data_IF_524733866893
#
_entry.id   IF_524733866893
#
_cell.length_a   1.000
_cell.length_b   1.000
_cell.length_c   1.000
_cell.angle_alpha   90.00
_cell.angle_beta   90.00
_cell.angle_gamma   90.00
#
_symmetry.space_group_name_H-M   'P 1'
#
loop_
_entity.id
_entity.type
_entity.pdbx_description
1 polymer ?
#
# COMPACT_ATOMS: atom_id res chain seq x y z
N UNK A 1 -19.31 12.56 0.50
CA UNK A 1 -20.69 12.88 0.25
C UNK A 1 -21.12 12.97 -0.74
N UNK A 2 -21.84 12.02 -1.39
CA UNK A 2 -22.36 12.02 -2.20
C UNK A 2 -23.72 10.63 -2.10
N UNK A 3 -25.15 11.13 -2.17
CA UNK A 3 -25.95 10.57 -1.28
C UNK A 3 -27.28 9.52 -2.65
N UNK A 4 -27.16 8.42 -2.32
CA UNK A 4 -28.15 7.73 -3.33
C UNK A 4 -29.52 8.03 -3.33
N UNK A 5 -30.35 7.87 -4.09
CA UNK A 5 -31.64 7.97 -4.34
C UNK A 5 -32.60 7.08 -3.74
N UNK A 6 -33.72 7.42 -3.44
CA UNK A 6 -34.54 6.33 -2.22
C UNK A 6 -35.40 5.47 -3.49
N UNK A 7 -35.80 3.65 -2.93
CA UNK A 7 -36.82 2.89 -3.80
C UNK A 7 -38.16 3.60 -4.26
N UNK A 8 -39.13 3.28 -5.30
CA UNK A 8 -39.87 3.03 -6.06
C UNK A 8 -40.98 2.01 -5.28
N UNK A 9 -42.10 2.15 -4.95
CA UNK A 9 -42.65 1.49 -4.22
C UNK A 9 -44.03 0.84 -5.75
N UNK A 10 -44.19 -0.50 -5.53
CA UNK A 10 -45.42 -0.70 -6.56
C UNK A 10 -47.07 -0.21 -6.37
N UNK A 11 -47.18 0.01 -6.77
CA UNK A 11 -49.17 0.09 -7.20
C UNK A 11 -49.79 -1.11 -6.76
N UNK A 12 -50.14 -0.87 -5.60
CA UNK A 12 -51.82 -1.95 -5.44
C UNK A 12 -53.04 -2.01 -6.58
N UNK A 13 -53.45 -3.28 -7.27
CA UNK A 13 -54.52 -3.42 -7.56
C UNK A 13 -55.23 -4.11 -7.16
N UNK A 14 -56.07 -3.61 -6.34
CA UNK A 14 -57.40 -4.56 -5.92
C UNK A 14 -58.22 -4.30 -7.19
N UNK A 15 -58.50 -5.97 -7.48
CA UNK A 15 -59.66 -6.23 -8.48
C UNK A 15 -60.79 -6.68 -7.09
N UNK A 16 -62.20 -6.20 -7.64
CA UNK A 16 -63.28 -6.25 -6.87
C UNK A 16 -63.89 -7.35 -7.63
N UNK A 17 -64.49 -8.61 -6.26
CA UNK A 17 -65.57 -9.07 -6.59
C UNK A 17 -66.82 -8.90 -6.80
N UNK A 18 -67.08 -9.05 -8.10
CA UNK A 18 -68.49 -8.76 -8.00
C UNK A 18 -69.67 -9.72 -7.61
N UNK A 19 -70.68 -9.57 -6.92
CA UNK A 19 -71.59 -10.47 -6.03
C UNK A 19 -72.47 -11.07 -6.76
N UNK A 20 -72.92 -12.06 -6.37
CA UNK A 20 -74.63 -12.88 -6.23
C UNK A 20 -75.73 -11.84 -7.29
N UNK A 21 -76.44 -12.51 -8.60
CA UNK A 21 -77.58 -12.52 -9.16
C UNK A 21 -78.85 -12.82 -8.29
N UNK A 22 -79.54 -12.34 -8.40
CA UNK A 22 -80.83 -12.20 -6.89
C UNK A 22 -81.52 -13.53 -7.83
N UNK A 23 -82.11 -14.35 -6.53
CA UNK A 23 -82.86 -15.34 -6.63
C UNK A 23 -84.73 -14.01 -7.31
N UNK A 24 -85.04 -14.23 -7.78
CA UNK A 24 -86.48 -13.90 -7.20
C UNK A 24 -87.69 -14.46 -6.36
N UNK A 25 -88.04 -13.66 -5.29
CA UNK A 25 -88.92 -13.97 -4.35
C UNK A 25 -90.34 -13.55 -5.25
N UNK A 26 -91.87 -13.67 -4.73
CA UNK A 26 -92.87 -13.43 -4.82
C UNK A 26 -93.46 -14.08 -5.91
N UNK A 27 -94.63 -14.65 -5.22
CA UNK A 27 -96.31 -14.35 -5.24
C UNK A 27 -97.11 -14.06 -6.54
N UNK A 28 -98.16 -14.50 -6.69
CA UNK A 28 -99.29 -15.57 -6.02
C UNK A 28 -100.14 -15.80 -6.86
N UNK A 29 -101.39 -16.50 -6.40
CA UNK A 29 -102.79 -16.17 -6.49
C UNK A 29 -103.02 -16.97 -7.81
N UNK A 30 -104.36 -18.06 -7.37
CA UNK A 30 -105.29 -18.20 -8.08
C UNK A 30 -105.11 -19.02 -9.48
N UNK A 31 -105.37 -19.94 -9.63
CA UNK A 31 -106.61 -20.39 -10.49
C UNK A 31 -107.44 -21.58 -10.23
N UNK A 32 -108.51 -21.84 -9.79
CA UNK A 32 -108.77 -23.03 -9.61
C UNK A 32 -109.51 -23.84 -10.63
N UNK A 33 -108.70 -24.88 -11.03
CA UNK A 33 -109.14 -25.97 -12.15
C UNK A 33 -109.22 -27.23 -11.16
N UNK A 34 -110.57 -27.39 -11.39
CA UNK A 34 -111.04 -28.22 -10.37
C UNK A 34 -110.91 -29.68 -11.29
N UNK A 35 -109.66 -29.92 -11.30
CA UNK A 35 -109.47 -31.71 -11.33
C UNK A 35 -109.81 -32.88 -10.35
N UNK A 36 -110.86 -33.58 -10.70
CA UNK A 36 -111.41 -34.79 -10.28
C UNK A 36 -110.13 -35.72 -9.24
N UNK A 37 -110.13 -35.33 -8.33
CA UNK A 37 -109.84 -36.64 -7.19
C UNK A 37 -110.21 -37.81 -7.49
N UNK A 38 -109.37 -38.42 -8.23
CA UNK A 38 -109.78 -40.37 -8.14
C UNK A 38 -108.53 -40.52 -6.89
N UNK A 39 -109.29 -40.91 -5.55
CA UNK A 39 -108.49 -41.76 -4.72
C UNK A 39 -108.37 -42.84 -5.50
N UNK A 40 -106.70 -42.60 -5.96
CA UNK A 40 -105.63 -43.79 -6.79
C UNK A 40 -105.55 -44.58 -4.86
N UNK A 41 -105.63 -45.27 -4.81
CA UNK A 41 -105.04 -46.76 -3.87
C UNK A 41 -103.57 -46.46 -3.53
N UNK A 42 -103.44 -45.41 -2.52
CA UNK A 42 -102.31 -45.34 -1.86
C UNK A 42 -101.09 -46.72 -2.45
N UNK A 43 -99.61 -46.59 -3.27
CA UNK A 43 -99.40 -47.97 -3.42
C UNK A 43 -98.29 -47.96 -2.11
N UNK A 44 -98.44 -49.90 -1.79
CA UNK A 44 -98.08 -50.00 -0.55
C UNK A 44 -96.69 -49.01 -0.14
N UNK A 45 -96.50 -48.21 1.50
CA UNK A 45 -95.67 -47.66 1.57
C UNK A 45 -94.15 -48.15 1.84
N UNK A 46 -94.00 -49.40 1.19
CA UNK A 46 -92.83 -50.36 1.42
C UNK A 46 -92.12 -50.22 0.00
N UNK A 47 -93.05 -49.68 -1.35
CA UNK A 47 -92.33 -49.86 -2.59
C UNK A 47 -91.50 -48.30 -3.08
N UNK A 48 -92.27 -47.53 -1.87
CA UNK A 48 -91.65 -46.18 -2.64
C UNK A 48 -90.90 -45.81 -1.84
N UNK A 49 -90.93 -46.86 -0.22
CA UNK A 49 -89.45 -46.44 0.65
C UNK A 49 -88.33 -47.31 -0.04
N UNK A 50 -88.23 -48.04 -1.14
CA UNK A 50 -87.48 -48.79 -1.66
C UNK A 50 -86.98 -48.15 -2.76
N UNK A 51 -87.63 -47.38 -3.72
CA UNK A 51 -86.95 -46.62 -4.33
C UNK A 51 -86.29 -45.18 -4.00
N UNK A 52 -87.09 -44.95 -2.81
CA UNK A 52 -86.47 -43.86 -2.30
C UNK A 52 -84.89 -44.12 -2.19
N UNK A 53 -84.55 -45.23 -1.31
CA UNK A 53 -83.32 -45.54 -0.45
C UNK A 53 -82.29 -45.66 -1.75
N UNK A 54 -82.98 -46.71 -2.64
CA UNK A 54 -82.03 -46.71 -3.96
C UNK A 54 -81.62 -45.42 -4.56
N UNK A 55 -82.76 -44.40 -5.06
CA UNK A 55 -82.14 -43.12 -5.36
C UNK A 55 -81.13 -42.47 -4.73
N UNK A 56 -81.58 -42.40 -3.22
CA UNK A 56 -80.55 -41.94 -2.14
C UNK A 56 -79.52 -42.52 -2.01
N UNK A 57 -79.04 -44.02 -2.27
CA UNK A 57 -77.50 -44.57 -2.28
C UNK A 57 -77.16 -44.04 -3.46
N UNK A 58 -77.72 -44.20 -4.75
CA UNK A 58 -77.49 -43.47 -5.97
C UNK A 58 -76.99 -42.42 -5.96
N UNK A 59 -77.25 -41.40 -5.06
CA UNK A 59 -77.14 -39.84 -5.07
C UNK A 59 -75.77 -39.75 -4.59
N UNK A 60 -75.79 -40.32 -3.42
CA UNK A 60 -74.82 -40.67 -2.31
C UNK A 60 -73.42 -41.29 -2.92
N UNK A 61 -73.67 -42.24 -3.79
CA UNK A 61 -72.43 -43.00 -4.46
C UNK A 61 -71.54 -41.44 -5.62
N UNK A 62 -72.58 -41.15 -6.31
CA UNK A 62 -72.59 -40.00 -7.21
C UNK A 62 -71.79 -38.48 -6.32
N UNK A 63 -72.52 -38.83 -5.22
CA UNK A 63 -71.72 -37.44 -4.57
C UNK A 63 -69.84 -37.87 -4.04
N UNK A 64 -69.82 -39.43 -3.78
CA UNK A 64 -68.73 -39.41 -3.30
C UNK A 64 -67.77 -39.63 -4.61
N UNK A 65 -67.85 -39.66 -5.67
CA UNK A 65 -67.21 -40.43 -6.85
C UNK A 65 -66.65 -38.56 -7.17
N UNK A 66 -68.11 -38.08 -7.11
CA UNK A 66 -67.46 -36.44 -7.63
C UNK A 66 -66.81 -35.49 -6.40
N UNK A 67 -66.94 -35.91 -5.40
CA UNK A 67 -65.90 -35.68 -4.19
C UNK A 67 -64.07 -36.01 -4.08
N UNK A 68 -64.38 -37.27 -4.73
CA UNK A 68 -62.84 -37.91 -4.50
C UNK A 68 -62.11 -37.29 -6.07
N UNK A 69 -63.03 -37.30 -7.33
CA UNK A 69 -62.72 -36.47 -8.34
C UNK A 69 -62.00 -34.51 -8.01
N UNK A 70 -62.79 -34.22 -7.27
CA UNK A 70 -62.77 -32.66 -6.71
C UNK A 70 -61.52 -32.82 -6.25
N UNK A 71 -61.06 -33.42 -5.06
CA UNK A 71 -60.13 -33.84 -4.29
C UNK A 71 -58.16 -34.63 -4.99
N UNK A 72 -59.08 -35.05 -6.11
CA UNK A 72 -57.46 -35.44 -6.92
C UNK A 72 -57.64 -34.43 -7.59
N UNK A 73 -58.47 -33.59 -8.71
CA UNK A 73 -58.18 -32.47 -9.25
C UNK A 73 -57.27 -31.53 -8.42
N UNK A 74 -57.66 -30.97 -7.32
CA UNK A 74 -57.18 -29.75 -6.46
C UNK A 74 -55.82 -30.34 -5.97
N UNK A 75 -55.76 -31.35 -5.77
CA UNK A 75 -54.33 -32.03 -5.12
C UNK A 75 -53.31 -31.86 -6.37
N UNK A 76 -53.76 -32.35 -7.13
CA UNK A 76 -53.10 -32.39 -8.97
C UNK A 76 -52.80 -30.80 -8.85
N UNK A 77 -53.60 -29.84 -9.06
CA UNK A 77 -53.46 -28.50 -9.19
C UNK A 77 -52.46 -27.67 -8.38
N UNK A 78 -52.70 -27.97 -7.15
CA UNK A 78 -51.71 -27.27 -6.14
C UNK A 78 -50.43 -28.13 -6.65
N UNK A 79 -50.12 -29.38 -6.68
CA UNK A 79 -49.11 -30.03 -7.00
C UNK A 79 -47.62 -29.54 -7.82
N UNK A 80 -48.47 -29.32 -9.21
CA UNK A 80 -48.22 -28.65 -10.12
C UNK A 80 -47.82 -27.23 -9.94
N UNK A 81 -48.47 -26.25 -9.08
CA UNK A 81 -48.72 -25.33 -9.12
C UNK A 81 -47.23 -24.92 -8.44
N UNK A 82 -47.17 -25.91 -7.37
CA UNK A 82 -46.37 -25.77 -6.06
C UNK A 82 -44.81 -26.16 -6.64
N UNK A 83 -44.79 -27.26 -8.01
CA UNK A 83 -43.54 -27.37 -8.79
C UNK A 83 -43.07 -26.70 -9.42
N UNK A 84 -44.04 -26.06 -10.24
CA UNK A 84 -43.53 -25.05 -10.66
C UNK A 84 -43.18 -23.33 -10.19
N UNK A 85 -43.36 -23.65 -9.73
CA UNK A 85 -42.82 -22.31 -8.48
C UNK A 85 -41.65 -22.73 -7.53
N UNK A 86 -41.13 -23.57 -7.63
CA UNK A 86 -39.92 -24.46 -7.00
C UNK A 86 -39.20 -24.40 -7.59
N UNK A 87 -39.07 -24.83 -9.51
CA UNK A 87 -38.43 -25.02 -9.94
C UNK A 87 -38.03 -23.99 -10.76
N UNK A 88 -39.03 -22.80 -10.57
CA UNK A 88 -38.67 -20.97 -11.01
C UNK A 88 -37.39 -21.13 -9.80
N UNK A 89 -37.85 -20.77 -8.68
CA UNK A 89 -37.05 -20.13 -7.59
C UNK A 89 -36.11 -21.11 -7.15
N UNK A 90 -35.67 -22.66 -7.82
CA UNK A 90 -34.56 -22.66 -7.75
C UNK A 90 -33.12 -22.42 -8.69
N UNK A 91 -34.34 -22.59 -10.12
CA UNK A 91 -33.65 -21.69 -11.35
C UNK A 91 -32.86 -20.62 -10.99
N UNK A 92 -33.40 -19.99 -10.61
CA UNK A 92 -33.05 -18.24 -10.26
C UNK A 92 -32.00 -18.42 -9.39
N UNK A 93 -32.17 -19.38 -8.09
CA UNK A 93 -30.97 -19.07 -6.97
C UNK A 93 -30.23 -20.00 -7.45
N UNK A 94 -30.00 -20.41 -8.62
CA UNK A 94 -28.64 -21.45 -9.17
C UNK A 94 -28.32 -20.12 -10.28
N UNK A 95 -28.99 -19.30 -10.76
CA UNK A 95 -27.98 -18.65 -11.47
C UNK A 95 -27.75 -17.57 -11.01
N UNK A 96 -28.21 -16.68 -9.90
CA UNK A 96 -27.75 -15.91 -8.95
C UNK A 96 -26.18 -16.48 -8.08
N UNK A 97 -25.91 -17.32 -7.71
CA UNK A 97 -25.41 -17.92 -7.63
C UNK A 97 -23.71 -18.25 -8.47
N UNK A 98 -24.79 -18.97 -9.70
CA UNK A 98 -23.61 -18.92 -11.01
C UNK A 98 -22.32 -17.80 -11.27
N UNK A 99 -23.77 -16.71 -11.10
CA UNK A 99 -22.93 -15.55 -11.26
C UNK A 99 -22.12 -14.82 -10.44
N UNK A 100 -22.55 -15.20 -9.01
CA UNK A 100 -21.57 -14.39 -8.03
C UNK A 100 -20.15 -14.87 -7.83
N UNK A 101 -19.98 -16.40 -8.10
CA UNK A 101 -18.70 -16.86 -8.16
C UNK A 101 -18.46 -16.63 -9.53
N UNK A 102 -18.66 -16.57 -10.69
CA UNK A 102 -17.83 -15.89 -11.76
C UNK A 102 -17.59 -14.72 -11.57
N UNK A 103 -17.91 -13.61 -10.99
CA UNK A 103 -17.67 -12.44 -10.81
C UNK A 103 -16.81 -12.38 -9.09
N UNK A 104 -16.66 -13.61 -8.60
CA UNK A 104 -15.43 -13.48 -7.59
C UNK A 104 -14.46 -13.95 -7.69
N UNK A 105 -14.66 -14.87 -8.98
CA UNK A 105 -13.28 -15.59 -10.13
C UNK A 105 -12.59 -14.29 -10.69
N UNK A 106 -13.52 -13.47 -11.14
CA UNK A 106 -12.68 -12.21 -12.03
C UNK A 106 -12.16 -11.38 -11.11
N UNK A 107 -12.90 -11.14 -10.05
CA UNK A 107 -11.90 -10.70 -8.73
C UNK A 107 -10.70 -11.07 -8.37
N UNK A 108 -10.65 -12.75 -8.13
CA UNK A 108 -9.37 -13.04 -7.76
C UNK A 108 -8.47 -12.98 -8.92
N UNK A 109 -8.92 -13.22 -9.96
CA UNK A 109 -8.35 -13.50 -11.06
C UNK A 109 -7.38 -11.98 -11.19
N UNK A 110 -8.19 -10.69 -10.94
CA UNK A 110 -7.40 -9.03 -10.74
C UNK A 110 -6.41 -8.96 -9.04
N UNK A 111 -6.97 -9.86 -8.34
CA UNK A 111 -6.06 -9.47 -6.85
C UNK A 111 -4.29 -10.20 -7.26
N UNK A 112 -4.77 -11.71 -7.83
CA UNK A 112 -3.11 -12.51 -8.25
C UNK A 112 -2.78 -11.60 -9.40
N UNK A 113 -2.86 -10.78 -10.44
CA UNK A 113 -2.14 -9.58 -11.08
C UNK A 113 -1.55 -9.04 -10.09
N UNK A 114 -2.42 -7.81 -9.37
CA UNK A 114 -2.35 -6.83 -8.74
C UNK A 114 -1.20 -7.31 -7.74
N UNK A 115 -1.28 -8.71 -7.14
CA UNK A 115 -0.15 -8.93 -6.20
C UNK A 115 1.31 -9.33 -6.87
N UNK A 116 1.31 -9.85 -8.21
CA UNK A 116 2.34 -10.17 -8.71
C UNK A 116 2.90 -9.03 -9.19
N UNK A 117 2.39 -7.95 -9.80
CA UNK A 117 3.28 -6.30 -9.87
C UNK A 117 3.89 -5.86 -8.83
N UNK A 118 3.03 -6.16 -7.20
CA UNK A 118 3.40 -5.81 -6.10
C UNK A 118 4.77 -6.44 -5.67
N UNK A 119 4.82 -7.56 -6.00
CA UNK A 119 6.29 -8.43 -5.57
C UNK A 119 7.16 -7.81 -6.82
N UNK A 120 7.01 -7.98 -8.21
CA UNK A 120 8.01 -6.98 -9.04
C UNK A 120 8.66 -5.91 -8.51
N UNK A 121 7.83 -4.71 -8.07
CA UNK A 121 8.12 -3.73 -7.23
C UNK A 121 8.86 -3.73 -6.12
N UNK A 122 8.52 -4.49 -5.02
CA UNK A 122 9.08 -5.11 -4.31
C UNK A 122 10.09 -5.54 -4.16
N UNK A 123 10.91 -6.57 -5.25
CA UNK A 123 12.05 -6.75 -5.80
C UNK A 123 13.17 -5.75 -6.06
N UNK A 124 12.46 -4.61 -7.02
CA UNK A 124 13.07 -3.58 -7.51
C UNK A 124 13.62 -2.25 -6.58
N UNK A 125 12.63 -2.21 -5.74
CA UNK A 125 12.61 -1.36 -4.37
C UNK A 125 14.12 -1.72 -3.46
N UNK A 126 13.97 -3.32 -3.27
CA UNK A 126 15.12 -3.89 -2.45
C UNK A 126 16.23 -3.71 -2.96
N UNK A 127 16.29 -4.01 -4.74
CA UNK A 127 17.56 -3.89 -5.03
C UNK A 127 18.25 -2.40 -5.23
N UNK A 128 17.22 -1.65 -5.22
CA UNK A 128 17.79 -0.17 -5.17
C UNK A 128 18.07 0.14 -3.95
N UNK A 129 17.54 -0.22 -2.67
CA UNK A 129 17.99 0.28 -1.67
C UNK A 129 19.33 -0.36 -1.25
N UNK A 130 19.64 -2.01 -1.48
CA UNK A 130 20.86 -2.77 -1.01
C UNK A 130 22.28 -1.54 -2.47
N UNK A 131 21.81 -0.81 -3.15
CA UNK A 131 22.54 -0.09 -4.09
C UNK A 131 22.89 1.15 -3.63
N UNK A 132 22.24 1.62 -2.85
CA UNK A 132 22.78 2.94 -2.30
C UNK A 132 22.96 2.66 -0.86
N UNK A 133 22.89 1.81 -0.24
CA UNK A 133 23.45 1.58 1.16
C UNK A 133 25.05 0.81 1.21
N UNK A 134 25.32 0.06 -0.14
CA UNK A 134 26.39 -0.01 -0.83
C UNK A 134 27.37 0.95 -0.82
N UNK A 135 26.53 2.49 -1.90
CA UNK A 135 27.61 3.41 -2.32
C UNK A 135 27.59 4.67 -0.77
N UNK A 136 26.18 4.56 0.20
CA UNK A 136 26.48 5.08 1.63
C UNK A 136 27.85 4.56 2.59
N UNK A 137 27.89 3.36 2.08
CA UNK A 137 29.27 2.63 2.98
C UNK A 137 31.05 3.26 2.20
N UNK A 138 30.81 2.94 0.90
CA UNK A 138 31.63 3.73 0.27
C UNK A 138 32.02 5.06 0.43
N UNK A 139 31.11 5.77 0.86
CA UNK A 139 31.31 7.67 1.17
C UNK A 139 31.94 7.57 2.29
N UNK A 140 31.41 6.93 3.55
CA UNK A 140 31.82 7.19 4.38
C UNK A 140 33.61 6.48 4.73
N UNK A 141 34.15 5.07 3.65
CA UNK A 141 35.47 5.29 3.58
C UNK A 141 36.15 6.43 3.03
N UNK A 142 35.69 7.16 2.11
CA UNK A 142 35.97 8.38 1.21
C UNK A 142 35.96 9.25 2.09
N UNK A 143 35.30 9.86 2.88
CA UNK A 143 35.17 10.99 3.83
C UNK A 143 36.42 10.72 4.98
N UNK A 144 36.63 8.74 5.68
CA UNK A 144 37.48 9.10 6.79
C UNK A 144 38.76 9.20 6.13
N UNK A 145 39.16 8.42 4.90
CA UNK A 145 40.42 9.13 4.20
C UNK A 145 40.38 10.62 3.71
N UNK A 146 39.77 11.28 3.56
CA UNK A 146 39.88 13.18 3.28
C UNK A 146 40.52 13.17 4.63
N UNK A 147 39.41 12.81 5.53
CA UNK A 147 39.95 13.19 7.28
C UNK A 147 41.83 12.86 7.75
N UNK A 148 42.11 11.76 7.24
CA UNK A 148 43.17 11.13 7.28
C UNK A 148 44.34 12.03 6.93
N UNK A 149 44.00 12.22 5.22
CA UNK A 149 44.52 13.37 4.78
C UNK A 149 45.00 14.87 5.00
N UNK A 150 43.54 15.53 5.31
CA UNK A 150 43.98 16.76 5.78
C UNK A 150 44.98 16.33 7.12
N UNK A 151 44.61 15.65 8.00
CA UNK A 151 45.25 15.43 9.04
C UNK A 151 47.09 15.27 8.90
N UNK A 152 46.98 14.81 7.93
CA UNK A 152 48.40 14.66 7.34
C UNK A 152 49.06 15.75 6.58
N UNK A 153 48.10 16.58 6.29
CA UNK A 153 48.92 17.75 5.23
C UNK A 153 48.87 19.01 6.69
N UNK A 154 47.68 18.75 7.27
CA UNK A 154 48.70 19.86 8.69
C UNK A 154 49.62 19.58 9.24
N UNK A 155 49.67 17.90 9.59
CA UNK A 155 50.94 17.90 10.26
C UNK A 155 52.51 18.18 9.48
N UNK A 156 52.18 18.07 8.16
CA UNK A 156 53.27 18.58 7.48
C UNK A 156 53.15 19.93 7.18
N UNK A 157 52.38 20.83 7.44
CA UNK A 157 52.38 22.25 7.62
C UNK A 157 53.13 23.11 8.76
N UNK A 158 52.32 22.24 9.84
CA UNK A 158 53.23 22.32 10.73
C UNK A 158 55.01 22.03 11.53
N UNK A 159 55.05 21.17 11.08
CA UNK A 159 56.20 20.32 10.90
C UNK A 159 57.60 21.19 9.63
N UNK A 160 56.93 22.00 8.89
CA UNK A 160 57.50 22.92 7.98
C UNK A 160 57.80 24.40 8.31
N UNK A 161 56.68 24.81 9.58
CA UNK A 161 57.03 25.92 10.33
C UNK A 161 57.25 26.02 11.49
N UNK A 162 57.60 24.53 12.02
CA UNK A 162 58.66 23.98 13.45
C UNK A 162 59.55 24.88 13.43
N UNK A 163 60.69 25.14 12.09
CA UNK A 163 62.15 25.73 12.24
C UNK A 163 62.03 27.64 11.86
N UNK A 164 60.78 27.88 11.69
CA UNK A 164 60.39 29.12 11.08
C UNK A 164 60.31 30.16 12.81
N UNK A 165 61.35 30.72 12.85
CA UNK A 165 61.23 31.95 13.77
C UNK A 165 60.95 33.55 13.40
N UNK A 166 59.60 33.62 13.65
CA UNK A 166 59.06 35.02 13.94
C UNK A 166 59.42 36.07 14.58
N UNK A 167 59.91 36.93 14.42
CA UNK A 167 60.38 38.39 15.49
C UNK A 167 59.38 39.40 14.83
N UNK A 168 58.33 39.71 15.74
CA UNK A 168 57.89 41.08 15.35
C UNK A 168 58.22 42.27 16.46
N UNK A 169 57.33 43.25 15.55
CA UNK A 169 57.95 44.42 16.49
C UNK A 169 59.21 45.14 16.05
N UNK A 170 59.73 44.58 14.78
CA UNK A 170 61.23 44.79 14.47
C UNK A 170 61.10 46.45 13.84
N UNK A 171 61.50 47.59 13.95
CA UNK A 171 61.66 48.89 13.48
C UNK A 171 62.18 48.43 11.74
N UNK A 172 61.72 49.06 10.73
CA UNK A 172 62.00 49.06 9.56
C UNK A 172 62.87 49.83 9.50
N UNK A 173 63.71 49.28 8.21
CA UNK A 173 64.93 50.78 8.05
C UNK A 173 65.10 50.27 6.55
N UNK A 174 65.33 51.89 5.84
CA UNK A 174 65.87 51.15 4.46
C UNK A 174 67.24 51.02 4.55
N UNK A 175 67.85 49.45 3.32
CA UNK A 175 68.43 48.93 3.24
C UNK A 175 69.49 48.32 4.54
N UNK A 176 67.92 48.10 5.47
CA UNK A 176 68.54 47.01 7.04
C UNK A 176 69.42 45.62 5.87
N UNK A 177 70.03 45.35 7.18
CA UNK A 177 70.71 43.88 6.88
C UNK A 177 69.90 42.90 8.06
N UNK A 178 69.23 42.14 7.36
CA UNK A 178 68.48 41.55 8.55
C UNK A 178 69.21 40.22 9.07
N UNK A 179 70.26 39.64 8.70
CA UNK A 179 70.63 38.54 9.17
C UNK A 179 71.94 38.83 10.37
N UNK A 180 72.87 40.59 10.39
CA UNK A 180 73.39 40.75 10.93
C UNK A 180 72.44 41.59 12.05
N UNK A 181 71.65 42.48 12.27
CA UNK A 181 70.30 42.09 12.99
C UNK A 181 69.87 40.46 14.05
N UNK A 182 69.61 39.79 13.38
CA UNK A 182 69.26 38.13 14.12
C UNK A 182 70.36 37.96 15.02
N UNK A 183 72.01 38.32 14.32
CA UNK A 183 73.02 37.48 15.12
C UNK A 183 72.86 38.14 16.38
N UNK A 184 72.54 39.57 16.12
CA UNK A 184 72.72 40.67 17.15
C UNK A 184 71.37 39.82 18.40
N UNK A 185 70.55 40.00 18.11
CA UNK A 185 69.64 39.19 18.91
C UNK A 185 69.90 38.47 19.84
N UNK A 186 70.48 37.05 18.91
CA UNK A 186 70.92 35.73 18.97
C UNK A 186 72.29 35.93 20.56
N UNK A 187 72.95 37.01 20.12
CA UNK A 187 73.94 37.38 21.39
C UNK A 187 73.59 38.07 22.47
N UNK A 188 72.69 38.78 22.37
CA UNK A 188 71.55 39.40 23.40
C UNK A 188 70.80 37.87 24.29
N UNK A 189 70.36 37.45 23.82
CA UNK A 189 69.72 36.33 24.42
C UNK A 189 70.33 35.12 24.80
N UNK A 190 71.35 35.58 24.62
CA UNK A 190 72.77 34.01 25.01
C UNK A 190 72.23 32.76 24.38
N UNK A 191 72.29 33.13 22.85
CA UNK A 191 71.95 31.91 22.14
C UNK A 191 72.53 32.49 20.57
N UNK A 192 73.59 32.95 20.73
CA UNK A 192 74.47 33.19 19.00
C UNK A 192 73.87 31.98 17.87
N UNK A 193 73.93 32.61 16.45
CA UNK A 193 73.08 32.47 16.07
C UNK A 193 73.91 32.87 14.58
N UNK A 194 74.83 31.37 13.47
CA UNK A 194 75.16 31.84 12.89
C UNK A 194 74.90 31.95 11.41
N UNK A 195 75.08 33.30 10.69
CA UNK A 195 74.81 33.33 9.07
C UNK A 195 74.39 32.17 8.59
N UNK A 196 75.23 30.98 9.07
CA UNK A 196 75.37 29.40 8.50
C UNK A 196 74.36 28.88 8.62
N UNK A 197 73.19 29.13 9.97
CA UNK A 197 72.18 28.52 10.43
C UNK A 197 71.33 29.30 9.65
N UNK A 198 71.21 30.37 9.24
CA UNK A 198 70.02 31.05 9.22
C UNK A 198 69.56 30.82 7.02
N UNK A 199 68.58 29.88 6.56
CA UNK A 199 68.43 29.82 5.16
C UNK A 199 67.81 30.75 4.60
N UNK A 200 67.15 31.63 4.96
CA UNK A 200 66.37 32.77 4.55
C UNK A 200 65.82 33.77 5.36
N UNK A 201 65.77 34.97 5.51
CA UNK A 201 65.55 36.09 6.42
C UNK A 201 64.45 37.21 5.68
N UNK A 202 63.69 37.41 6.00
CA UNK A 202 62.96 38.27 5.00
C UNK A 202 61.28 39.11 5.86
N UNK A 203 61.02 40.42 5.19
CA UNK A 203 60.05 40.79 6.40
C UNK A 203 58.65 40.24 5.43
N UNK A 204 57.73 39.87 6.51
CA UNK A 204 56.35 39.44 5.61
C UNK A 204 55.65 40.63 5.30
N UNK A 205 54.80 40.32 4.16
CA UNK A 205 54.11 41.34 3.75
C UNK A 205 52.93 41.81 5.21
N UNK A 206 52.63 43.02 5.28
CA UNK A 206 51.52 43.10 5.95
C UNK A 206 50.01 42.86 5.45
N UNK A 207 49.33 42.23 6.64
CA UNK A 207 48.06 42.24 6.52
C UNK A 207 47.64 43.41 6.84
N UNK A 208 46.97 44.10 6.14
CA UNK A 208 46.09 45.73 6.59
C UNK A 208 44.92 45.79 7.62
N UNK A 209 45.18 44.17 8.49
CA UNK A 209 44.11 43.49 9.15
C UNK A 209 44.96 43.78 10.83
N UNK A 210 46.28 44.39 10.76
CA UNK A 210 47.26 44.20 12.12
C UNK A 210 48.21 45.47 11.94
N UNK A 211 48.13 46.24 12.71
CA UNK A 211 48.91 47.11 12.77
C UNK A 211 50.40 47.33 13.49
N UNK A 212 50.79 45.40 13.17
CA UNK A 212 52.45 45.53 13.55
C UNK A 212 53.42 45.01 12.34
N UNK A 213 54.51 45.48 12.19
CA UNK A 213 55.27 44.71 11.66
C UNK A 213 55.90 43.67 12.11
N UNK A 214 55.93 42.48 11.04
CA UNK A 214 56.60 40.99 11.66
C UNK A 214 57.89 40.69 10.42
N UNK A 215 59.17 40.37 11.11
CA UNK A 215 60.06 39.52 10.13
C UNK A 215 60.26 38.13 10.52
N UNK A 216 59.95 37.32 9.87
CA UNK A 216 60.28 35.88 9.34
C UNK A 216 62.02 35.92 9.19
N UNK A 217 62.62 34.87 10.02
CA UNK A 217 63.78 34.01 9.84
C UNK A 217 63.33 32.21 9.66
N UNK A 218 63.94 31.77 8.15
CA UNK A 218 63.49 30.43 8.72
C UNK A 218 65.45 29.67 8.79
N UNK A 219 64.99 28.81 9.69
CA UNK A 219 66.45 28.33 9.75
C UNK A 219 66.80 26.67 9.16
N UNK A 220 68.05 26.84 9.24
CA UNK A 220 68.35 25.47 8.03
C UNK A 220 67.53 24.06 8.36
N UNK A 221 66.28 23.86 7.48
CA UNK A 221 66.07 22.37 8.22
C UNK A 221 66.07 22.12 6.31
N UNK A 222 67.62 21.03 6.89
CA UNK A 222 67.50 20.43 5.43
C UNK A 222 66.57 19.14 5.07
N UNK A 223 65.63 19.47 4.27
CA UNK A 223 64.86 18.11 3.90
C UNK A 223 65.54 17.13 3.28
N UNK A 224 65.85 16.26 3.73
CA UNK A 224 66.46 14.96 3.58
C UNK A 224 65.81 14.66 2.76
N UNK A 225 65.19 14.43 1.80
CA UNK A 225 64.27 13.82 1.25
C UNK A 225 65.13 12.15 0.86
N UNK A 226 64.84 11.30 1.62
CA UNK A 226 64.92 10.18 1.84
C UNK A 226 63.57 9.74 0.89
N UNK A 227 64.26 9.30 -0.78
CA UNK A 227 63.68 8.33 -1.80
C UNK A 227 64.02 7.15 -0.99
N UNK A 228 62.72 6.27 -1.06
CA UNK A 228 62.95 4.89 -0.13
C UNK A 228 62.94 4.25 -1.06
N UNK A 229 62.89 4.43 -2.63
CA UNK A 229 63.00 3.32 -3.64
C UNK A 229 64.32 3.24 -4.03
N UNK A 230 65.47 3.37 -3.15
CA UNK A 230 66.53 2.94 -3.74
C UNK A 230 67.81 2.80 -2.79
N UNK A 231 67.51 1.48 -2.55
CA UNK A 231 68.56 0.47 -1.87
C UNK A 231 69.78 -0.04 -2.46
N UNK A 232 70.82 0.80 -2.71
CA UNK A 232 71.90 -0.25 -3.12
C UNK A 232 72.97 1.02 -3.08
N UNK A 233 74.26 0.24 -2.30
CA UNK A 233 75.68 0.47 -3.02
C UNK A 233 76.53 1.47 -2.13
N UNK A 234 77.17 1.12 -0.85
CA UNK A 234 78.27 1.41 -0.13
C UNK A 234 79.03 0.65 -0.30
N UNK A 235 80.51 0.69 -2.08
CA UNK A 235 81.26 -0.29 -1.87
C UNK A 235 82.30 0.14 -0.96
N UNK A 236 82.84 -0.33 -0.32
CA UNK A 236 83.89 0.10 0.76
C UNK A 236 85.18 0.12 -0.26
N UNK A 237 85.61 1.54 -0.59
CA UNK A 237 87.15 1.37 -0.86
C UNK A 237 87.93 1.15 0.31
N UNK A 238 88.66 0.17 0.90
CA UNK A 238 89.81 -0.18 1.79
C UNK A 238 90.92 0.82 1.06
N UNK A 239 91.19 1.89 1.83
CA UNK A 239 92.76 1.99 1.33
C UNK A 239 93.60 1.18 2.36
N UNK A 240 94.99 0.74 1.91
CA UNK A 240 95.79 0.26 2.82
C UNK A 240 97.44 0.15 1.86
N UNK A 241 97.92 0.37 1.76
CA UNK A 241 99.32 0.51 1.46
C UNK A 241 100.03 -0.20 0.40
#
# INVERSE_FOLDING_TARGET
MQRTPPPTTPPAQRLKYSSNPELPETCGTDDNTFVSLRKRKQPDDKNIKAVLEFVEQKINDQLSSWKLRLDITIAESIRNSIDTVIDRELKKISATISNSFKELGDRLDTIDKSLFYTMERQDSIKTRLTQVESQLRSNDDVTSQINLLQDKIDAMEQQARLYNVEIANLPERRDENLLSIIEKIGCVIKHPVSKSDIVSAHRVPYDQSTFRSKVFASKKCYYKIYNENNPRQLHHGSTGK
#
